data_IF_346003274250
#
_entry.id   IF_346003274250
#
_cell.length_a   1.000
_cell.length_b   1.000
_cell.length_c   1.000
_cell.angle_alpha   90.00
_cell.angle_beta   90.00
_cell.angle_gamma   90.00
#
_symmetry.space_group_name_H-M   'P 1'
#
loop_
_entity.id
_entity.type
_entity.pdbx_description
1 polymer ?
#
# COMPACT_ATOMS: atom_id res chain seq x y z
N UNK A 1 -14.60 -12.02 -1.26
CA UNK A 1 -15.31 -10.69 -0.59
C UNK A 1 -15.19 -9.65 -1.11
N UNK A 2 -15.45 -8.40 -0.69
CA UNK A 2 -14.87 -6.75 -1.10
C UNK A 2 -14.13 -6.33 -0.05
N UNK A 3 -12.89 -6.09 0.14
CA UNK A 3 -12.21 -5.35 1.12
C UNK A 3 -11.88 -3.59 0.67
N UNK A 4 -11.95 -3.20 1.97
CA UNK A 4 -12.54 -1.21 1.98
C UNK A 4 -10.59 -1.15 2.26
N UNK A 5 -10.58 -0.25 1.52
CA UNK A 5 -9.20 0.61 1.29
C UNK A 5 -9.23 2.06 1.10
N UNK A 6 -8.05 2.77 1.99
CA UNK A 6 -7.99 4.14 1.95
C UNK A 6 -6.69 4.20 0.77
N UNK A 7 -7.13 5.25 0.42
CA UNK A 7 -6.24 5.65 -1.06
C UNK A 7 -5.74 7.45 -1.18
N UNK A 8 -4.80 7.53 -0.42
CA UNK A 8 -4.19 8.62 -0.71
C UNK A 8 -3.48 9.38 -1.39
N UNK A 9 -3.83 10.72 -1.77
CA UNK A 9 -3.03 11.58 -2.84
C UNK A 9 -2.77 12.81 -2.52
N UNK A 10 -1.68 12.92 -2.80
CA UNK A 10 -1.01 14.93 -3.22
C UNK A 10 -1.19 14.68 -4.60
N UNK A 11 -0.73 16.40 -5.03
CA UNK A 11 -0.36 16.35 -6.56
C UNK A 11 0.40 16.13 -7.31
N UNK A 12 1.45 15.29 -6.25
CA UNK A 12 2.44 14.41 -7.14
C UNK A 12 2.44 12.92 -7.24
N UNK A 13 1.74 11.83 -5.98
CA UNK A 13 1.23 10.70 -6.07
C UNK A 13 0.63 10.62 -5.22
N UNK A 14 0.01 9.13 -5.24
CA UNK A 14 -1.01 8.32 -4.64
C UNK A 14 -0.44 7.27 -4.06
N UNK A 15 -0.96 6.86 -2.92
CA UNK A 15 -0.58 5.67 -2.25
C UNK A 15 -1.81 5.07 -1.61
N UNK A 16 -1.82 4.00 -1.61
CA UNK A 16 -2.35 3.07 -1.30
C UNK A 16 -2.73 1.98 0.06
N UNK A 17 -2.94 2.40 0.86
CA UNK A 17 -3.16 2.24 2.30
C UNK A 17 -3.36 0.45 2.89
N UNK A 18 -2.26 -0.31 3.17
CA UNK A 18 -2.76 -1.88 3.54
C UNK A 18 -1.56 -2.21 4.76
N UNK A 19 -1.81 -3.18 5.52
CA UNK A 19 -1.50 -3.63 6.70
C UNK A 19 -0.27 -4.71 6.01
N UNK A 20 1.13 -4.38 6.76
CA UNK A 20 2.14 -5.15 6.43
C UNK A 20 2.22 -7.00 6.65
N UNK A 21 1.31 -7.18 7.60
CA UNK A 21 0.66 -8.68 8.02
C UNK A 21 -0.06 -9.13 6.69
N UNK A 22 -0.62 -8.41 6.01
CA UNK A 22 -1.68 -8.82 4.73
C UNK A 22 -0.91 -9.19 3.25
N UNK A 23 0.46 -8.47 3.33
CA UNK A 23 1.36 -8.36 2.28
C UNK A 23 1.94 -9.54 2.64
N UNK A 24 2.57 -9.87 4.08
CA UNK A 24 3.30 -11.29 4.16
C UNK A 24 2.15 -12.05 3.98
N UNK A 25 0.73 -12.28 4.17
CA UNK A 25 0.16 -13.36 3.54
C UNK A 25 -0.54 -13.48 2.17
N UNK A 26 -0.44 -12.63 1.91
CA UNK A 26 -0.11 -12.51 -0.06
C UNK A 26 0.88 -13.06 -0.29
N UNK A 27 1.95 -13.25 0.09
CA UNK A 27 3.54 -13.38 -0.08
C UNK A 27 4.09 -12.66 -0.82
N UNK A 28 3.33 -11.61 -1.26
CA UNK A 28 4.70 -9.75 -2.15
C UNK A 28 5.19 -9.38 -1.41
N UNK A 29 4.82 -9.40 0.13
CA UNK A 29 5.76 -8.49 0.81
C UNK A 29 7.55 -8.17 0.51
N UNK A 30 8.33 -9.11 -0.74
CA UNK A 30 9.34 -8.67 -1.05
C UNK A 30 9.19 -8.34 -2.86
N UNK A 31 8.16 -8.37 -2.99
CA UNK A 31 7.48 -7.65 -4.32
C UNK A 31 7.54 -5.94 -4.30
N UNK A 32 7.13 -5.63 -3.38
CA UNK A 32 6.84 -4.19 -2.62
C UNK A 32 8.08 -3.23 -2.93
N UNK A 33 8.17 -2.15 -3.78
CA UNK A 33 9.63 -1.44 -4.10
C UNK A 33 9.93 -0.55 -2.97
N UNK A 34 10.73 -0.41 -2.56
CA UNK A 34 11.29 0.99 -1.68
C UNK A 34 10.97 2.47 -1.82
N UNK A 35 10.14 2.50 -3.16
CA UNK A 35 9.18 3.33 -3.70
C UNK A 35 7.95 4.01 -2.44
N UNK A 36 7.22 2.76 -1.85
CA UNK A 36 6.62 2.99 -0.73
C UNK A 36 7.06 3.24 0.35
N UNK A 37 6.02 3.49 1.12
CA UNK A 37 6.56 4.09 2.69
C UNK A 37 5.82 2.89 3.64
N UNK A 38 6.05 3.22 4.90
CA UNK A 38 6.05 2.48 5.74
C UNK A 38 5.65 3.35 7.04
N UNK A 39 4.61 2.95 8.29
CA UNK A 39 4.31 3.68 9.08
C UNK A 39 3.28 3.05 10.01
N UNK A 40 3.97 2.33 11.47
CA UNK A 40 3.27 2.01 12.50
C UNK A 40 2.35 0.42 12.11
N UNK A 41 2.84 -0.42 11.19
CA UNK A 41 2.39 -1.65 10.67
C UNK A 41 1.27 -1.36 9.35
N UNK A 42 1.43 -0.07 9.11
CA UNK A 42 0.36 0.35 7.76
C UNK A 42 2.02 0.31 6.53
N UNK A 43 1.79 0.14 5.36
CA UNK A 43 2.48 0.45 4.27
C UNK A 43 1.48 1.11 3.51
N UNK A 44 1.94 2.14 2.87
CA UNK A 44 0.77 2.88 1.65
C UNK A 44 2.05 2.51 0.44
N UNK A 45 1.19 2.19 -0.13
CA UNK A 45 1.80 1.59 -1.63
C UNK A 45 1.88 2.75 -2.48
N UNK A 46 2.90 2.61 -2.86
CA UNK A 46 3.42 3.93 -4.48
C UNK A 46 2.05 3.55 -5.55
N UNK A 47 1.57 4.82 -6.04
CA UNK A 47 0.29 4.42 -7.08
C UNK A 47 0.75 3.37 -8.23
N UNK A 48 2.04 3.98 -8.83
CA UNK A 48 2.45 2.98 -10.54
C UNK A 48 2.73 2.03 -10.44
N UNK A 49 3.09 1.26 -9.61
CA UNK A 49 3.68 -0.39 -9.72
C UNK A 49 3.03 -0.67 -8.16
N UNK A 50 3.12 -0.17 -7.12
CA UNK A 50 3.17 -1.38 -5.60
C UNK A 50 1.76 -1.52 -5.14
N UNK A 51 0.63 -0.52 -5.40
CA UNK A 51 -0.10 -0.52 -5.34
C UNK A 51 -1.25 -1.73 -6.80
N UNK A 52 -0.49 -1.98 -7.58
CA UNK A 52 -1.06 -2.76 -9.08
C UNK A 52 -0.43 -4.13 -8.54
N UNK A 53 0.73 -4.23 -8.05
CA UNK A 53 1.45 -5.66 -7.23
C UNK A 53 0.17 -6.20 -6.53
N UNK A 54 -0.46 -5.62 -5.51
CA UNK A 54 -1.21 -5.57 -4.37
C UNK A 54 -2.73 -5.82 -4.97
N UNK A 55 -2.96 -5.50 -5.94
CA UNK A 55 -4.46 -5.42 -6.59
C UNK A 55 -4.74 -6.51 -7.19
N UNK A 56 -3.80 -7.17 -7.70
CA UNK A 56 -3.36 -8.21 -8.56
C UNK A 56 -3.65 -9.85 -7.53
N UNK A 57 -2.22 -9.13 -6.41
CA UNK A 57 -2.37 -10.47 -5.30
C UNK A 57 -3.89 -10.62 -5.13
N UNK A 58 -4.90 -9.59 -4.48
CA UNK A 58 -6.36 -9.77 -3.45
C UNK A 58 -6.95 -10.26 -5.13
N UNK A 59 -7.00 -10.13 -5.96
CA UNK A 59 -7.85 -10.64 -7.90
C UNK A 59 -7.41 -12.66 -7.52
N UNK A 60 -6.32 -12.68 -7.37
CA UNK A 60 -5.81 -13.79 -7.55
C UNK A 60 -6.23 -15.34 -6.69
N UNK A 61 -6.62 -13.99 -5.50
CA UNK A 61 -7.26 -14.83 -4.18
C UNK A 61 -8.70 -14.75 -4.49
N UNK A 62 -9.55 -14.55 -5.03
CA UNK A 62 -10.60 -14.33 -5.32
C UNK A 62 -11.72 -13.19 -4.54
N UNK A 63 -11.01 -12.04 -3.88
CA UNK A 63 -11.07 -10.89 -3.69
C UNK A 63 -11.42 -9.69 -4.43
N UNK A 64 -11.33 -8.43 -3.91
CA UNK A 64 -11.51 -7.22 -4.71
C UNK A 64 -11.30 -6.26 -3.90
N UNK A 65 -10.94 -5.43 -3.93
CA UNK A 65 -10.71 -3.91 -3.33
C UNK A 65 -12.23 -3.10 -3.99
N UNK A 66 -12.43 -2.30 -2.51
CA UNK A 66 -12.86 -1.32 -2.87
C UNK A 66 -12.41 0.28 -2.17
N UNK A 67 -12.27 1.16 -2.97
CA UNK A 67 -11.39 2.09 -2.46
C UNK A 67 -11.67 3.44 -1.87
N UNK A 68 -11.57 4.05 -1.15
CA UNK A 68 -11.82 5.29 -0.74
C UNK A 68 -11.05 6.22 -1.09
N UNK A 69 -10.96 7.47 -2.07
CA UNK A 69 -9.63 8.27 -2.00
C UNK A 69 -9.76 9.36 -0.94
N UNK A 70 -8.77 10.14 -0.62
CA UNK A 70 -8.44 10.64 0.11
C UNK A 70 -7.58 12.15 -0.28
N UNK A 71 -8.06 13.14 -0.63
CA UNK A 71 -6.92 14.11 -1.24
C UNK A 71 -6.83 15.24 -0.13
N UNK A 72 -5.17 15.30 -0.66
CA UNK A 72 -4.69 16.86 0.34
C UNK A 72 -3.47 16.95 -0.52
N UNK A 73 -3.20 18.38 -0.67
CA UNK A 73 -2.21 19.43 -1.21
C UNK A 73 -0.66 18.78 -0.40
N UNK A 74 -1.00 18.61 0.69
CA UNK A 74 0.11 17.76 1.76
C UNK A 74 -0.02 16.70 2.27
N UNK A 75 0.70 15.31 1.76
CA UNK A 75 0.38 14.11 2.68
C UNK A 75 1.49 13.95 3.64
N UNK A 76 0.91 13.50 4.92
CA UNK A 76 2.02 13.24 6.22
C UNK A 76 2.97 12.01 5.39
N UNK A 77 2.35 11.52 4.67
CA UNK A 77 2.80 10.07 3.85
C UNK A 77 4.53 10.17 3.49
N UNK A 78 5.03 11.26 2.51
CA UNK A 78 5.99 11.80 1.97
C UNK A 78 7.31 11.98 3.44
N UNK A 79 6.97 12.08 4.69
CA UNK A 79 7.58 12.03 5.47
C UNK A 79 7.95 10.80 6.71
N UNK A 80 7.30 9.90 5.93
CA UNK A 80 7.43 8.38 6.67
C UNK A 80 8.66 7.75 6.61
N UNK A 81 8.96 6.31 6.89
CA UNK A 81 10.10 5.62 7.14
C UNK A 81 10.11 4.91 4.87
N UNK A 82 10.82 4.93 4.39
CA UNK A 82 10.61 4.18 3.30
C UNK A 82 10.30 2.74 4.13
N UNK A 83 9.88 2.03 2.93
CA UNK A 83 9.09 0.45 2.99
C UNK A 83 10.55 -0.61 2.44
N UNK A 84 10.95 -0.86 3.44
CA UNK A 84 12.10 -2.04 3.45
C UNK A 84 11.63 -3.52 3.64
N UNK A 85 12.56 -4.40 2.91
CA UNK A 85 12.03 -5.69 2.63
C UNK A 85 12.65 -6.36 4.16
N UNK A 86 12.65 -5.97 5.02
CA UNK A 86 13.57 -6.11 6.07
C UNK A 86 13.27 -5.88 7.57
N UNK A 87 11.57 -5.70 7.77
CA UNK A 87 11.06 -5.50 8.60
C UNK A 87 10.74 -6.40 9.44
N UNK A 88 11.63 -7.21 10.58
CA UNK A 88 11.61 -7.74 11.61
C UNK A 88 11.18 -7.18 13.01
N UNK A 89 9.59 -7.50 13.14
CA UNK A 89 8.79 -7.31 14.09
C UNK A 89 7.98 -7.99 14.66
#
# INVERSE_FOLDING_TARGET
MQLQRDFYTDPGHGWLAVSYQELVKLGISKDISTCSYFHKGTVYLEEDVDAGVYIDAIKKNGDSICVTEHYAENTPIRGYSYYRNNHNY
#
